data_IF_273425613107
#
_entry.id   IF_273425613107
#
_cell.length_a   1.000
_cell.length_b   1.000
_cell.length_c   1.000
_cell.angle_alpha   90.00
_cell.angle_beta   90.00
_cell.angle_gamma   90.00
#
_symmetry.space_group_name_H-M   'P 1'
#
loop_
_entity.id
_entity.type
_entity.pdbx_description
1 polymer ?
#
# COMPACT_ATOMS: atom_id res chain seq x y z
N UNK A 1 -4.72 -8.79 -12.66
CA UNK A 1 -4.31 -7.46 -11.89
C UNK A 1 -4.38 -7.01 -10.36
N UNK A 2 -3.44 -6.74 -9.94
CA UNK A 2 -4.18 -6.24 -8.64
C UNK A 2 -4.44 -4.50 -8.05
N UNK A 3 -5.38 -4.07 -7.73
CA UNK A 3 -5.07 -2.31 -7.63
C UNK A 3 -4.12 -2.25 -5.90
N UNK A 4 -3.65 -1.54 -6.35
CA UNK A 4 -2.69 -0.34 -4.93
C UNK A 4 -3.80 -0.65 -3.79
N UNK A 5 -3.73 -1.54 -2.67
CA UNK A 5 -4.51 -1.26 -1.42
C UNK A 5 -4.25 0.33 -0.83
N UNK A 6 -2.94 0.88 -1.42
CA UNK A 6 -3.61 1.95 -0.33
C UNK A 6 -3.73 3.24 -1.55
N UNK A 7 -3.40 3.41 -2.29
CA UNK A 7 -3.98 4.83 -3.47
C UNK A 7 -4.83 4.04 -4.39
N UNK A 8 -4.52 3.15 -5.15
CA UNK A 8 -5.88 2.78 -5.91
C UNK A 8 -5.90 2.94 -7.78
N UNK A 9 -4.42 3.69 -7.37
CA UNK A 9 -4.14 4.62 -8.76
C UNK A 9 -2.78 3.59 -9.60
N UNK A 10 -2.36 2.55 -9.00
CA UNK A 10 -1.31 1.36 -9.97
C UNK A 10 -2.06 0.09 -10.03
N UNK A 11 -1.48 -0.79 -10.66
CA UNK A 11 -1.79 -2.26 -10.69
C UNK A 11 -0.69 -3.00 -10.78
N UNK A 12 -0.63 -3.80 -9.75
CA UNK A 12 0.22 -4.74 -9.87
C UNK A 12 0.05 -6.03 -10.45
N UNK A 13 0.61 -6.67 -10.97
CA UNK A 13 0.72 -8.06 -11.46
C UNK A 13 0.41 -9.08 -10.69
N UNK A 14 -0.27 -9.72 -11.16
CA UNK A 14 -0.79 -11.19 -10.29
C UNK A 14 0.52 -11.85 -9.31
N UNK A 15 1.37 -11.97 -9.76
CA UNK A 15 2.53 -12.44 -9.24
C UNK A 15 4.10 -11.42 -8.85
N UNK A 16 3.54 -10.23 -8.63
CA UNK A 16 4.88 -9.78 -8.52
C UNK A 16 4.77 -8.94 -7.28
N UNK A 17 5.25 -9.97 -6.58
CA UNK A 17 5.80 -10.03 -4.68
C UNK A 17 6.79 -8.87 -4.40
N UNK A 18 6.69 -7.79 -4.02
CA UNK A 18 7.88 -6.53 -3.50
C UNK A 18 8.18 -5.81 -4.62
N UNK A 19 6.76 -6.07 -5.29
CA UNK A 19 6.97 -4.23 -6.36
C UNK A 19 6.23 -3.50 -5.58
N UNK A 20 7.26 -2.18 -5.87
CA UNK A 20 6.60 -1.39 -5.28
C UNK A 20 6.19 -0.31 -5.80
N UNK A 21 4.83 0.56 -5.55
CA UNK A 21 4.20 1.54 -5.91
C UNK A 21 4.50 2.98 -6.77
N UNK A 22 4.74 2.88 -7.90
CA UNK A 22 5.54 4.26 -7.64
C UNK A 22 4.86 5.61 -7.76
N UNK A 23 3.22 5.28 -7.11
CA UNK A 23 2.48 6.52 -6.98
C UNK A 23 2.76 6.90 -4.97
N UNK A 24 2.43 5.60 -4.19
CA UNK A 24 2.66 5.77 -3.01
C UNK A 24 3.58 5.04 -1.96
N UNK A 25 4.47 4.36 -3.17
CA UNK A 25 5.55 3.99 -2.45
C UNK A 25 5.17 2.24 -1.48
N UNK A 26 4.20 2.09 -1.15
CA UNK A 26 3.81 0.69 -0.45
C UNK A 26 4.41 -0.33 -1.72
N UNK A 27 4.94 -1.23 -0.98
CA UNK A 27 5.74 -2.21 -1.67
C UNK A 27 4.56 -3.41 -1.11
N UNK A 28 4.56 -4.42 -2.37
CA UNK A 28 2.97 -5.07 -2.43
C UNK A 28 3.63 -6.56 -1.55
N UNK A 29 3.45 -6.70 -0.58
CA UNK A 29 3.62 -7.97 0.21
C UNK A 29 1.87 -8.32 0.29
N UNK A 30 2.29 -9.88 -0.29
CA UNK A 30 1.23 -10.78 -0.24
C UNK A 30 0.72 -11.10 1.48
N UNK A 31 1.75 -11.13 2.54
CA UNK A 31 1.30 -11.59 3.73
C UNK A 31 0.33 -9.77 4.55
N UNK A 32 0.94 -8.93 3.80
CA UNK A 32 0.34 -7.73 4.56
C UNK A 32 -1.14 -7.49 4.06
N UNK A 33 -1.02 -7.88 2.53
CA UNK A 33 -2.26 -7.70 1.86
C UNK A 33 -3.27 -8.34 2.41
N UNK A 34 -3.02 -9.83 2.93
CA UNK A 34 -3.78 -11.22 3.63
C UNK A 34 -3.98 -10.55 5.12
N UNK A 35 -2.98 -9.95 5.83
CA UNK A 35 -3.76 -9.50 6.68
C UNK A 35 -3.32 -8.16 7.05
N UNK A 36 -4.49 -7.43 7.06
CA UNK A 36 -4.43 -5.64 6.88
C UNK A 36 -3.81 -4.92 8.31
N UNK A 37 -3.83 -5.97 9.11
CA UNK A 37 -3.30 -4.98 10.54
C UNK A 37 -1.99 -5.49 10.61
N UNK A 38 -1.37 -6.64 10.22
CA UNK A 38 0.08 -6.89 10.66
C UNK A 38 1.44 -5.77 9.63
N UNK A 39 2.35 -5.47 11.35
CA UNK A 39 3.02 -4.42 10.36
C UNK A 39 4.40 -5.41 10.66
N UNK A 40 5.52 -4.73 10.06
CA UNK A 40 6.99 -5.09 10.04
C UNK A 40 6.65 -6.17 9.20
N UNK A 41 6.10 -6.17 7.85
CA UNK A 41 6.10 -7.32 6.95
C UNK A 41 7.53 -6.41 5.93
N UNK A 42 7.11 -5.99 4.12
CA UNK A 42 8.06 -5.63 3.53
C UNK A 42 8.01 -4.20 3.56
N UNK A 43 6.61 -3.61 4.35
CA UNK A 43 6.27 -2.18 5.06
C UNK A 43 6.29 -2.22 6.52
N UNK A 44 7.10 -0.78 7.59
CA UNK A 44 7.48 -0.97 8.81
C UNK A 44 5.68 -0.74 9.05
N UNK A 45 4.97 -0.16 8.12
CA UNK A 45 3.53 -0.07 8.80
C UNK A 45 2.62 -1.33 8.38
N UNK A 46 1.08 -1.42 8.79
CA UNK A 46 0.31 -2.36 8.55
C UNK A 46 -0.43 -1.57 7.22
N UNK A 47 -1.17 -2.19 6.32
CA UNK A 47 -1.81 -1.73 5.17
C UNK A 47 -2.52 -0.70 5.49
N UNK A 48 -3.30 -0.71 6.94
CA UNK A 48 -4.40 -0.19 7.55
C UNK A 48 -3.65 0.87 7.78
N UNK A 49 -2.17 1.22 8.39
CA UNK A 49 -1.70 2.01 9.21
C UNK A 49 -1.05 3.28 7.80
N UNK A 50 -1.08 2.46 7.28
CA UNK A 50 -0.18 3.09 5.53
C UNK A 50 -1.33 3.62 4.92
N UNK A 51 -2.32 3.23 4.47
CA UNK A 51 -3.84 3.67 3.79
C UNK A 51 -4.31 4.87 4.47
N UNK A 52 -4.36 5.04 6.05
CA UNK A 52 -4.44 6.39 6.55
C UNK A 52 -3.30 7.46 6.87
N UNK A 53 -1.87 6.92 6.28
CA UNK A 53 -1.42 8.16 6.17
C UNK A 53 -1.24 8.68 5.26
N UNK A 54 -1.20 7.70 3.91
CA UNK A 54 -1.95 8.06 2.70
C UNK A 54 -2.84 9.39 2.56
N UNK A 55 -3.78 8.66 2.76
CA UNK A 55 -5.33 9.40 2.88
C UNK A 55 -5.31 10.69 3.84
N UNK A 56 -4.44 11.20 4.92
CA UNK A 56 -4.10 12.02 5.34
C UNK A 56 -3.19 12.91 4.52
N UNK A 57 -2.19 12.68 3.49
CA UNK A 57 -1.23 13.61 2.63
C UNK A 57 -2.08 13.91 1.63
N UNK A 58 -3.08 13.16 1.32
CA UNK A 58 -3.78 13.46 -0.22
C UNK A 58 -5.03 14.51 0.52
N UNK A 59 -5.59 14.47 1.56
CA UNK A 59 -6.07 15.73 2.21
C UNK A 59 -5.36 16.80 2.53
N UNK A 60 -4.56 16.85 3.07
CA UNK A 60 -3.44 17.55 3.45
C UNK A 60 -2.76 18.79 2.13
N UNK A 61 -2.83 17.60 0.81
CA UNK A 61 -2.63 18.38 -0.65
C UNK A 61 -3.63 19.22 -1.33
N UNK A 62 -4.84 19.09 -0.73
CA UNK A 62 -6.38 19.50 -1.13
C UNK A 62 -6.45 20.65 -0.55
N UNK A 63 -6.30 20.31 0.69
CA UNK A 63 -6.41 21.19 1.31
C UNK A 63 -6.34 22.78 1.60
#
# INVERSE_FOLDING_TARGET
MIKCPICGEYEFEKKSDYDVCPVCEWENDGLQMANPYYSGGANDESLNEYKAAWEQKEIAKTG
#
